data_IF_063416791593
#
_entry.id   IF_063416791593
#
_cell.length_a   1.000
_cell.length_b   1.000
_cell.length_c   1.000
_cell.angle_alpha   90.00
_cell.angle_beta   90.00
_cell.angle_gamma   90.00
#
_symmetry.space_group_name_H-M   'P 1'
#
loop_
_entity.id
_entity.type
_entity.pdbx_description
1 polymer ?
#
# COMPACT_ATOMS: atom_id res chain seq x y z
N UNK A 1 -37.04 20.20 -16.34
CA UNK A 1 -35.84 19.37 -16.25
C UNK A 1 -34.24 19.15 -17.10
N UNK A 2 -33.98 20.17 -17.64
CA UNK A 2 -32.50 20.12 -17.70
C UNK A 2 -31.27 21.19 -16.49
N UNK A 3 -32.28 21.68 -15.79
CA UNK A 3 -31.77 22.64 -14.66
C UNK A 3 -31.23 21.26 -13.59
N UNK A 4 -32.52 20.33 -13.49
CA UNK A 4 -31.81 19.14 -12.25
C UNK A 4 -30.66 18.16 -12.86
N UNK A 5 -31.07 18.02 -14.31
CA UNK A 5 -29.83 16.92 -15.08
C UNK A 5 -28.20 17.97 -14.33
N UNK A 6 -28.35 19.20 -14.42
CA UNK A 6 -27.08 19.77 -14.36
C UNK A 6 -26.81 19.64 -12.97
N UNK A 7 -27.38 19.77 -12.10
CA UNK A 7 -26.96 19.55 -10.26
C UNK A 7 -26.68 18.15 -10.10
N UNK A 8 -27.23 17.26 -10.59
CA UNK A 8 -27.22 15.84 -10.61
C UNK A 8 -25.64 15.43 -11.49
N UNK A 9 -25.03 15.87 -12.61
CA UNK A 9 -24.33 15.36 -13.42
C UNK A 9 -22.75 16.54 -12.43
N UNK A 10 -23.33 17.58 -11.63
CA UNK A 10 -22.45 18.39 -10.84
C UNK A 10 -22.08 17.46 -9.44
N UNK A 11 -23.10 16.98 -8.94
CA UNK A 11 -22.80 16.26 -8.00
C UNK A 11 -22.24 15.00 -8.17
N UNK A 12 -22.26 14.37 -9.03
CA UNK A 12 -21.71 13.23 -9.72
C UNK A 12 -20.40 12.95 -9.47
N UNK A 13 -20.24 14.73 -10.53
CA UNK A 13 -18.27 15.13 -10.60
C UNK A 13 -17.43 15.09 -8.94
N UNK A 14 -18.44 15.71 -8.52
CA UNK A 14 -17.99 16.39 -6.96
C UNK A 14 -17.68 14.82 -6.25
N UNK A 15 -18.66 13.69 -6.24
CA UNK A 15 -18.63 11.89 -5.18
C UNK A 15 -17.02 11.25 -6.37
N UNK A 16 -16.62 12.05 -7.49
CA UNK A 16 -15.90 11.16 -7.86
C UNK A 16 -13.92 11.52 -7.90
N UNK A 17 -13.81 12.70 -6.77
CA UNK A 17 -12.84 13.09 -6.37
C UNK A 17 -11.72 12.33 -5.53
N UNK A 18 -10.75 11.66 -5.94
CA UNK A 18 -9.88 10.65 -6.08
C UNK A 18 -9.35 11.22 -4.49
N UNK A 19 -9.37 10.15 -3.71
CA UNK A 19 -8.15 10.87 -2.47
C UNK A 19 -7.08 10.89 -2.31
N UNK A 20 -6.62 12.39 -3.00
CA UNK A 20 -4.92 12.40 -2.61
C UNK A 20 -4.50 12.20 -1.31
N UNK A 21 -3.23 11.04 -1.75
CA UNK A 21 -2.75 10.61 -0.51
C UNK A 21 -1.10 11.54 -0.96
N UNK A 22 -0.98 12.33 -0.30
CA UNK A 22 0.34 13.55 0.55
C UNK A 22 1.73 12.56 0.85
N UNK A 23 1.64 11.10 0.74
CA UNK A 23 2.64 10.10 1.03
C UNK A 23 3.28 9.26 0.35
N UNK A 24 4.43 8.94 0.24
CA UNK A 24 5.22 8.13 -0.22
C UNK A 24 5.33 7.45 -1.07
N UNK A 25 4.55 7.34 -1.74
CA UNK A 25 4.17 5.74 -3.16
C UNK A 25 4.85 5.67 -4.25
N UNK A 26 6.09 4.36 -4.44
CA UNK A 26 5.61 3.06 -3.46
C UNK A 26 6.44 2.94 -1.87
N UNK A 27 5.23 2.83 -0.88
CA UNK A 27 5.87 2.70 0.42
C UNK A 27 7.00 0.98 0.64
N UNK A 28 7.80 1.13 0.87
CA UNK A 28 8.72 -0.29 1.34
C UNK A 28 7.80 -0.56 2.02
N UNK A 29 7.11 -1.88 2.03
CA UNK A 29 6.86 -2.77 3.35
C UNK A 29 7.47 -3.94 3.34
N UNK A 30 7.94 -3.79 5.05
CA UNK A 30 8.79 -4.86 5.87
C UNK A 30 10.33 -3.88 6.07
N UNK A 31 10.37 -4.53 6.77
CA UNK A 31 11.89 -3.76 7.87
C UNK A 31 12.53 -4.13 6.42
N UNK A 32 13.21 -5.27 5.96
CA UNK A 32 13.80 -6.03 4.80
C UNK A 32 14.10 -5.18 4.03
N UNK A 33 13.14 -3.92 3.66
CA UNK A 33 12.78 -3.40 2.40
C UNK A 33 13.08 -1.85 2.90
N UNK A 34 12.73 -1.48 4.18
CA UNK A 34 13.16 -0.68 4.49
C UNK A 34 14.69 -0.55 4.65
N UNK A 35 15.20 -1.22 5.51
CA UNK A 35 16.78 -1.56 5.61
C UNK A 35 17.58 -1.41 4.48
N UNK A 36 17.08 -1.60 3.28
CA UNK A 36 17.91 -1.66 1.84
C UNK A 36 17.55 -0.15 1.17
N UNK A 37 17.00 0.68 1.79
CA UNK A 37 16.39 1.94 0.97
C UNK A 37 15.85 1.80 0.11
N UNK A 38 14.81 0.87 0.29
CA UNK A 38 13.53 0.56 -0.72
C UNK A 38 14.50 -0.44 -1.86
N UNK A 39 15.66 -1.02 -2.23
CA UNK A 39 15.66 -1.74 -2.73
C UNK A 39 15.18 -3.33 -2.93
N UNK A 40 13.88 -3.48 -3.46
CA UNK A 40 13.63 -4.98 -2.74
C UNK A 40 12.80 -5.38 -3.91
N UNK A 41 13.21 -4.88 -5.40
CA UNK A 41 12.38 -5.71 -6.36
C UNK A 41 12.59 -7.21 -6.77
N UNK A 42 14.09 -7.32 -5.88
CA UNK A 42 14.48 -9.08 -5.95
C UNK A 42 14.21 -9.50 -4.96
N UNK A 43 13.60 -9.42 -3.71
CA UNK A 43 13.22 -9.93 -2.71
C UNK A 43 11.71 -10.81 -2.99
N UNK A 44 11.92 -12.11 -2.45
CA UNK A 44 11.10 -12.81 -2.58
C UNK A 44 10.52 -13.48 -1.22
N UNK A 45 9.56 -12.77 -0.72
CA UNK A 45 9.38 -13.26 0.67
C UNK A 45 7.94 -12.37 1.06
N UNK A 46 7.38 -12.58 2.04
CA UNK A 46 6.10 -12.27 2.51
C UNK A 46 5.65 -10.51 2.11
N UNK A 47 6.74 -9.63 2.05
CA UNK A 47 6.11 -8.02 1.77
C UNK A 47 6.38 -8.03 0.50
N UNK A 48 6.79 -8.54 -0.67
CA UNK A 48 6.53 -8.66 -1.94
C UNK A 48 5.40 -7.85 -2.45
N UNK A 49 4.39 -8.71 -2.06
CA UNK A 49 2.80 -7.93 -2.69
C UNK A 49 3.43 -6.69 -2.53
N UNK A 50 3.50 -5.75 -1.98
CA UNK A 50 3.91 -4.23 -2.05
C UNK A 50 4.98 -3.59 -2.59
N UNK A 51 5.95 -4.70 -2.31
CA UNK A 51 7.54 -4.56 -3.26
C UNK A 51 7.75 -5.01 -4.37
N UNK A 52 7.12 -6.08 -5.05
CA UNK A 52 7.41 -6.48 -6.04
C UNK A 52 6.37 -7.99 -5.82
N UNK A 53 4.59 -7.56 -6.54
CA UNK A 53 3.44 -8.53 -6.72
C UNK A 53 3.95 -9.71 -7.42
N UNK A 54 5.25 -9.99 -8.13
CA UNK A 54 5.84 -11.38 -8.85
C UNK A 54 6.68 -12.15 -7.99
N UNK A 55 7.46 -11.59 -6.71
CA UNK A 55 8.05 -12.14 -5.93
C UNK A 55 7.22 -12.84 -4.92
N UNK A 56 5.93 -12.90 -4.61
CA UNK A 56 5.13 -13.90 -3.85
C UNK A 56 4.56 -15.10 -4.58
N UNK A 57 4.77 -15.67 -6.10
CA UNK A 57 4.85 -16.90 -6.56
C UNK A 57 6.10 -17.81 -5.69
N UNK A 58 7.36 -16.89 -5.55
CA UNK A 58 8.42 -17.85 -5.07
C UNK A 58 7.79 -18.36 -3.48
N UNK A 59 7.02 -18.14 -3.00
CA UNK A 59 6.89 -18.40 -1.75
C UNK A 59 6.27 -20.00 -1.89
N UNK A 60 6.98 -20.66 -1.23
CA UNK A 60 6.87 -22.40 -0.85
C UNK A 60 5.67 -23.06 0.21
N UNK A 61 5.34 -22.19 1.10
CA UNK A 61 4.98 -22.61 2.47
C UNK A 61 3.68 -21.24 2.69
N UNK A 62 2.58 -21.60 3.29
CA UNK A 62 1.68 -20.79 3.98
C UNK A 62 2.62 -19.69 4.65
N UNK A 63 2.47 -18.51 5.12
CA UNK A 63 3.43 -17.63 5.68
C UNK A 63 2.51 -16.65 6.00
N UNK A 64 2.54 -16.03 6.92
CA UNK A 64 1.93 -14.60 7.72
C UNK A 64 3.13 -13.73 7.75
N UNK A 65 2.98 -12.71 7.99
CA UNK A 65 4.01 -11.28 8.22
C UNK A 65 3.20 -10.39 8.90
N UNK A 66 4.00 -9.93 10.25
CA UNK A 66 3.63 -8.66 10.53
C UNK A 66 4.75 -7.57 10.64
N UNK A 67 4.41 -6.07 10.48
CA UNK A 67 5.30 -4.89 10.63
C UNK A 67 4.85 -4.06 11.50
N UNK A 68 5.91 -3.16 11.93
CA UNK A 68 5.49 -1.53 12.51
C UNK A 68 6.89 -1.30 12.25
N UNK A 69 6.47 0.35 11.80
CA UNK A 69 7.43 0.62 11.41
C UNK A 69 7.20 2.43 12.52
N UNK A 70 7.74 2.73 13.04
CA UNK A 70 7.82 4.52 13.39
C UNK A 70 8.55 5.37 12.83
N UNK A 71 8.29 6.21 11.51
CA UNK A 71 9.45 7.01 10.77
C UNK A 71 9.53 8.20 11.59
N UNK A 72 10.74 8.22 12.14
CA UNK A 72 10.79 9.64 12.71
C UNK A 72 10.87 9.75 13.77
N UNK A 73 10.34 8.60 14.90
CA UNK A 73 9.76 8.55 16.01
C UNK A 73 8.66 9.20 16.23
N UNK A 74 7.86 10.00 15.33
CA UNK A 74 6.85 9.99 15.54
C UNK A 74 5.77 9.50 15.38
N UNK A 75 4.43 9.45 16.30
CA UNK A 75 3.28 8.79 16.21
C UNK A 75 2.01 9.01 15.44
N UNK A 76 2.83 9.85 14.39
CA UNK A 76 1.55 10.17 12.99
C UNK A 76 1.91 9.24 11.80
N UNK A 77 3.30 9.13 12.04
CA UNK A 77 3.74 8.61 10.90
C UNK A 77 4.30 6.95 11.37
N UNK A 78 3.57 6.51 12.00
CA UNK A 78 3.66 5.05 12.35
C UNK A 78 3.05 4.04 11.33
N UNK A 79 3.33 3.36 10.76
CA UNK A 79 2.99 2.05 9.49
C UNK A 79 3.14 0.99 10.68
N UNK A 80 1.54 0.11 10.38
CA UNK A 80 1.70 -1.31 10.54
C UNK A 80 1.02 -2.28 9.48
N UNK A 81 1.66 -3.57 9.77
CA UNK A 81 0.90 -4.32 8.13
C UNK A 81 0.93 -5.87 8.97
N UNK A 82 -0.17 -6.62 8.47
CA UNK A 82 -0.51 -7.45 8.70
C UNK A 82 -0.65 -8.27 7.63
N UNK A 83 -0.16 -9.20 7.05
CA UNK A 83 -0.41 -10.01 5.83
C UNK A 83 -0.46 -11.41 5.91
N UNK A 84 -0.96 -12.63 5.42
CA UNK A 84 -0.93 -14.13 5.01
C UNK A 84 -0.68 -13.73 3.25
N UNK A 85 -0.10 -15.38 2.97
CA UNK A 85 -0.45 -15.75 2.14
C UNK A 85 -0.10 -17.42 2.03
N UNK A 86 -0.88 -18.25 0.91
CA UNK A 86 -1.08 -19.52 0.96
C UNK A 86 -0.78 -19.51 -0.32
N UNK A 87 0.02 -20.51 -0.48
CA UNK A 87 1.17 -20.86 -2.30
C UNK A 87 -0.22 -21.51 -2.71
#
# INVERSE_FOLDING_TARGET
>A
MMLLTRFVCLIAFLCFTSTSSAGHFPFPVGARAAGLAGAAVTLSDIWAIGNNVAGIAHLKKATVGIFAENRFGMQAFTTVGLQAAYP
#
